data_IF_026159995518
#
_entry.id   IF_026159995518
#
_cell.length_a   1.000
_cell.length_b   1.000
_cell.length_c   1.000
_cell.angle_alpha   90.00
_cell.angle_beta   90.00
_cell.angle_gamma   90.00
#
_symmetry.space_group_name_H-M   'P 1'
#
loop_
_entity.id
_entity.type
_entity.pdbx_description
1 polymer ?
#
# COMPACT_ATOMS: atom_id res chain seq x y z
N UNK A 1 24.22 22.15 2.85
CA UNK A 1 22.27 21.58 1.88
C UNK A 1 22.70 21.69 0.76
N UNK A 2 23.66 23.04 -0.20
CA UNK A 2 23.21 23.10 -1.32
C UNK A 2 24.73 22.30 -2.30
N UNK A 3 25.41 21.45 -1.47
CA UNK A 3 26.36 20.45 -2.28
C UNK A 3 25.46 19.54 -2.24
N UNK A 4 24.57 18.96 -1.50
CA UNK A 4 23.78 17.54 -1.51
C UNK A 4 22.84 17.56 -2.76
N UNK A 5 22.42 19.01 -3.77
CA UNK A 5 21.94 18.99 -4.81
C UNK A 5 22.97 18.90 -6.47
N UNK A 6 24.34 18.93 -5.80
CA UNK A 6 25.50 19.09 -6.64
C UNK A 6 25.71 17.35 -6.86
N UNK A 7 25.30 16.53 -6.39
CA UNK A 7 25.54 15.40 -6.57
C UNK A 7 24.51 14.12 -6.59
N UNK A 8 24.01 13.23 -6.96
CA UNK A 8 23.44 12.45 -7.06
C UNK A 8 22.82 11.77 -5.24
N UNK A 9 21.87 11.89 -4.71
CA UNK A 9 21.75 11.60 -3.47
C UNK A 9 21.02 10.30 -3.35
N UNK A 10 20.45 10.10 -2.13
CA UNK A 10 19.38 8.89 -1.70
C UNK A 10 18.60 9.63 -1.00
N UNK A 11 18.60 10.82 -0.55
CA UNK A 11 17.77 11.55 0.08
C UNK A 11 16.53 11.53 0.02
N UNK A 12 16.07 11.85 -1.55
CA UNK A 12 15.22 11.81 -1.67
C UNK A 12 14.37 10.58 -1.74
N UNK A 13 14.46 9.33 -2.18
CA UNK A 13 14.08 8.47 -2.13
C UNK A 13 14.04 7.78 -1.00
N UNK A 14 14.71 7.86 0.04
CA UNK A 14 14.63 7.58 1.47
C UNK A 14 13.58 8.17 1.98
N UNK A 15 13.26 9.27 1.96
CA UNK A 15 11.97 9.97 2.88
C UNK A 15 10.96 9.66 2.29
N UNK A 16 11.17 9.34 0.77
CA UNK A 16 9.12 8.97 0.44
C UNK A 16 9.18 7.53 0.42
N UNK A 17 10.40 6.62 0.27
CA UNK A 17 10.16 5.12 0.77
C UNK A 17 9.65 4.95 2.58
N UNK A 18 9.90 5.98 3.08
CA UNK A 18 9.56 5.78 5.04
C UNK A 18 7.90 6.21 4.49
N UNK A 19 7.12 7.06 3.47
CA UNK A 19 6.07 7.60 3.65
C UNK A 19 4.88 6.43 2.81
N UNK A 20 5.95 5.41 1.78
CA UNK A 20 5.27 4.68 1.53
C UNK A 20 4.86 3.63 2.00
N UNK A 21 5.84 3.19 3.14
CA UNK A 21 5.92 2.49 4.29
C UNK A 21 4.56 2.32 5.16
N UNK A 22 4.56 3.95 5.75
CA UNK A 22 3.57 3.93 6.69
C UNK A 22 1.97 3.88 6.10
N UNK A 23 1.71 4.86 4.72
CA UNK A 23 0.68 4.57 3.83
C UNK A 23 0.48 2.79 3.88
N UNK A 24 1.14 2.04 3.59
CA UNK A 24 0.90 0.55 3.51
C UNK A 24 0.94 0.12 4.88
N UNK A 25 1.30 0.13 5.69
CA UNK A 25 0.79 -0.10 6.86
C UNK A 25 -0.39 0.20 7.44
N UNK A 26 -0.95 1.57 7.10
CA UNK A 26 -2.50 2.18 7.28
C UNK A 26 -3.16 0.91 6.91
N UNK A 27 -2.89 0.88 5.42
CA UNK A 27 -3.75 0.18 4.38
C UNK A 27 -3.88 -1.38 5.23
N UNK A 28 -3.13 -1.95 5.47
CA UNK A 28 -2.80 -3.60 6.12
C UNK A 28 -4.00 -3.16 7.26
N UNK A 29 -3.45 -2.34 8.29
CA UNK A 29 -4.40 -2.09 9.46
C UNK A 29 -6.09 -2.33 9.08
N UNK A 30 -6.42 -1.04 8.07
CA UNK A 30 -7.73 -1.00 7.74
C UNK A 30 -8.61 -2.03 7.03
N UNK A 31 -7.48 -2.80 6.62
CA UNK A 31 -8.19 -3.81 5.95
C UNK A 31 -8.41 -5.37 6.75
N UNK A 32 -7.66 -5.26 8.01
CA UNK A 32 -7.56 -6.33 8.60
C UNK A 32 -8.93 -5.96 9.94
N UNK A 33 -8.88 -4.53 10.18
CA UNK A 33 -10.14 -4.10 11.27
C UNK A 33 -11.43 -4.49 9.92
N UNK A 34 -11.34 -4.30 8.91
CA UNK A 34 -12.98 -3.92 7.89
C UNK A 34 -13.26 -5.80 7.63
N UNK A 35 -11.68 -6.62 7.61
CA UNK A 35 -12.23 -7.99 7.87
C UNK A 35 -12.96 -8.57 8.90
N UNK A 36 -12.54 -7.63 9.87
CA UNK A 36 -13.16 -8.25 11.39
C UNK A 36 -13.96 -7.35 11.67
N UNK A 37 -14.59 -6.44 11.42
CA UNK A 37 -16.01 -6.17 11.36
C UNK A 37 -17.11 -6.87 10.90
N UNK A 38 -16.57 -7.04 9.42
CA UNK A 38 -17.51 -8.27 8.60
C UNK A 38 -17.75 -9.46 8.92
N UNK A 39 -16.45 -9.91 9.58
CA UNK A 39 -17.09 -11.22 10.32
C UNK A 39 -17.81 -11.45 11.61
N UNK A 40 -17.92 -10.34 12.27
CA UNK A 40 -18.02 -10.34 13.55
C UNK A 40 -19.30 -9.24 13.96
N UNK A 41 -19.37 -8.23 13.38
CA UNK A 41 -20.57 -7.33 13.59
C UNK A 41 -21.38 -7.49 12.23
N UNK A 42 -20.73 -7.39 10.82
CA UNK A 42 -21.77 -6.99 9.29
C UNK A 42 -23.15 -8.18 9.50
N UNK A 43 -24.24 -7.55 9.72
CA UNK A 43 -25.86 -8.30 9.24
C UNK A 43 -26.03 -8.56 7.58
N UNK A 44 -26.29 -9.95 7.29
CA UNK A 44 -26.27 -9.74 5.88
C UNK A 44 -27.12 -9.39 5.61
N UNK A 45 -27.75 -8.91 4.12
CA UNK A 45 -28.75 -7.77 3.77
C UNK A 45 -29.87 -8.62 3.44
N UNK A 46 -31.19 -8.11 3.72
CA UNK A 46 -32.22 -8.89 4.02
C UNK A 46 -32.99 -9.67 2.51
N UNK A 47 -32.30 -8.87 1.75
CA UNK A 47 -32.90 -9.91 0.16
C UNK A 47 -32.01 -10.72 -0.52
N UNK A 48 -30.55 -10.50 0.02
CA UNK A 48 -29.67 -11.37 -0.22
C UNK A 48 -29.44 -12.83 -0.06
N UNK A 49 -30.32 -13.34 0.35
CA UNK A 49 -30.64 -14.88 0.72
C UNK A 49 -29.42 -15.58 1.34
N UNK A 50 -28.50 -14.63 1.97
CA UNK A 50 -27.30 -15.27 2.45
C UNK A 50 -27.63 -15.18 3.83
N UNK A 51 -27.38 -16.29 4.66
CA UNK A 51 -27.50 -16.16 6.49
C UNK A 51 -26.22 -15.64 6.91
N UNK A 52 -24.82 -15.23 6.09
CA UNK A 52 -24.01 -14.71 7.08
C UNK A 52 -23.23 -13.33 5.79
N UNK A 53 -23.20 -12.60 6.19
CA UNK A 53 -22.48 -11.05 5.44
C UNK A 53 -21.44 -11.50 4.76
N UNK A 54 -20.66 -12.13 5.11
CA UNK A 54 -19.21 -12.70 4.59
C UNK A 54 -19.59 -13.75 3.48
N UNK A 55 -21.10 -14.45 3.27
CA UNK A 55 -21.15 -14.56 2.16
C UNK A 55 -21.29 -13.77 1.11
N UNK A 56 -21.64 -12.86 0.74
CA UNK A 56 -21.92 -11.78 -0.01
C UNK A 56 -21.05 -11.71 -1.01
N UNK A 57 -21.31 -12.14 -2.44
CA UNK A 57 -20.40 -12.02 -3.52
C UNK A 57 -19.98 -10.87 -3.62
N UNK A 58 -20.38 -9.81 -3.35
CA UNK A 58 -19.97 -8.01 -3.29
C UNK A 58 -19.17 -7.80 -2.63
N UNK A 59 -19.21 -7.76 -1.10
CA UNK A 59 -18.31 -7.91 -0.37
C UNK A 59 -17.02 -8.88 -0.61
N UNK A 60 -17.28 -10.57 -0.95
CA UNK A 60 -16.08 -11.04 -1.64
C UNK A 60 -15.55 -10.01 -2.56
N UNK A 61 -16.22 -9.61 -3.83
CA UNK A 61 -15.10 -9.12 -4.66
C UNK A 61 -14.57 -7.39 -4.03
N UNK A 62 -14.88 -7.12 -3.20
CA UNK A 62 -14.74 -6.36 -2.77
C UNK A 62 -13.04 -6.81 -1.51
N UNK A 63 -13.38 -7.16 -1.49
CA UNK A 63 -11.94 -7.95 -0.47
C UNK A 63 -11.02 -8.59 -1.04
N UNK A 64 -11.37 -9.10 -2.23
CA UNK A 64 -10.86 -9.84 -3.05
C UNK A 64 -9.57 -8.80 -3.72
N UNK A 65 -10.27 -7.85 -4.04
CA UNK A 65 -9.69 -6.71 -4.87
C UNK A 65 -8.44 -5.81 -3.76
N UNK A 66 -9.24 -5.51 -2.62
CA UNK A 66 -7.98 -5.18 -1.54
C UNK A 66 -7.20 -5.61 -1.52
N UNK A 67 -7.59 -7.07 -0.87
CA UNK A 67 -6.66 -7.86 -0.93
C UNK A 67 -5.21 -8.02 -1.69
N UNK A 68 -5.53 -8.19 -3.30
CA UNK A 68 -4.67 -7.91 -4.26
C UNK A 68 -3.81 -6.67 -4.28
N UNK A 69 -4.72 -6.03 -4.07
CA UNK A 69 -3.97 -4.27 -4.55
C UNK A 69 -3.32 -3.92 -3.42
N UNK A 70 -3.13 -4.56 -2.02
CA UNK A 70 -2.18 -4.27 -1.08
C UNK A 70 -0.74 -5.34 -1.16
N UNK A 71 -1.27 -6.82 -1.23
CA UNK A 71 -0.37 -7.28 -1.34
C UNK A 71 1.03 -6.87 -2.59
N UNK A 72 0.00 -6.05 -3.58
CA UNK A 72 0.72 -5.51 -4.57
C UNK A 72 1.69 -4.08 -4.21
N UNK A 73 1.28 -3.18 -3.26
CA UNK A 73 1.63 -2.57 -2.83
C UNK A 73 2.79 -2.87 -1.65
N UNK A 74 2.87 -4.17 -0.73
CA UNK A 74 3.76 -4.61 -0.26
C UNK A 74 4.93 -5.61 -1.05
N UNK A 75 4.58 -6.00 -2.14
CA UNK A 75 5.67 -6.53 -2.96
C UNK A 75 6.56 -5.66 -3.57
N UNK A 76 5.91 -4.35 -4.01
CA UNK A 76 6.62 -2.52 -4.72
C UNK A 76 7.19 -2.55 -3.69
N UNK A 77 6.85 -2.04 -2.46
CA UNK A 77 7.53 -1.57 -0.96
C UNK A 77 8.84 -2.48 -1.27
N UNK A 78 8.95 -4.01 -0.88
CA UNK A 78 10.15 -4.78 -0.66
C UNK A 78 10.83 -4.19 -2.21
N UNK A 79 10.45 -4.36 -3.46
CA UNK A 79 11.41 -4.18 -4.32
C UNK A 79 11.87 -2.63 -4.60
N UNK A 80 11.06 -1.87 -4.14
CA UNK A 80 11.80 -0.55 -3.67
C UNK A 80 12.87 0.06 -3.31
N UNK A 81 12.67 -1.39 -1.74
CA UNK A 81 13.42 -1.09 -0.79
C UNK A 81 15.12 -2.11 -1.30
N UNK A 82 14.83 -2.58 -2.04
CA UNK A 82 16.23 -3.14 -2.46
C UNK A 82 17.04 -2.55 -3.89
N UNK A 83 16.32 -1.68 -4.61
CA UNK A 83 16.50 -0.52 -5.51
C UNK A 83 17.14 0.77 -4.46
N UNK A 84 16.59 1.36 -3.30
CA UNK A 84 17.34 2.01 -2.43
C UNK A 84 18.45 1.90 -1.68
N UNK A 85 18.47 0.49 -1.55
CA UNK A 85 19.77 -0.38 -0.87
C UNK A 85 20.75 -0.40 -1.55
N UNK A 86 20.50 -0.57 -2.87
CA UNK A 86 21.48 -0.33 -4.21
C UNK A 86 21.80 1.00 -4.20
N UNK A 87 21.25 1.76 -4.60
CA UNK A 87 21.53 3.47 -4.38
C UNK A 87 22.26 3.49 -3.57
N UNK A 88 21.89 3.31 -1.94
CA UNK A 88 22.77 3.60 -0.53
C UNK A 88 24.53 2.68 -0.89
N UNK A 89 24.57 1.51 -1.65
CA UNK A 89 25.52 1.07 -1.50
C UNK A 89 26.41 1.89 -2.89
N UNK A 90 26.05 2.10 -3.76
CA UNK A 90 26.77 2.57 -4.97
C UNK A 90 26.11 3.74 -5.43
N UNK A 91 25.89 5.33 -4.71
CA UNK A 91 25.08 6.53 -5.00
C UNK A 91 26.05 7.17 -6.13
N UNK A 92 24.90 6.81 -7.91
CA UNK A 92 25.34 7.61 -8.77
C UNK A 92 24.28 7.63 -9.22
N UNK A 93 24.25 8.61 -10.67
CA UNK A 93 23.04 8.86 -11.23
C UNK A 93 21.79 7.95 -11.64
N UNK A 94 22.72 6.91 -12.11
CA UNK A 94 21.82 5.74 -12.49
C UNK A 94 20.64 4.99 -11.08
N UNK A 95 21.72 4.72 -10.17
CA UNK A 95 20.92 3.51 -9.24
C UNK A 95 20.07 5.13 -8.37
N UNK A 96 20.06 6.18 -8.01
CA UNK A 96 19.87 7.19 -7.38
C UNK A 96 18.11 7.30 -8.23
N UNK A 97 18.09 7.14 -10.03
CA UNK A 97 17.25 7.54 -10.29
C UNK A 97 16.59 6.46 -10.41
N UNK A 98 17.14 4.90 -10.82
CA UNK A 98 16.39 3.79 -10.38
C UNK A 98 15.35 3.50 -9.05
N UNK A 99 16.48 4.17 -8.07
CA UNK A 99 15.51 3.90 -7.18
C UNK A 99 14.32 5.22 -6.93
N UNK A 100 14.66 6.22 -6.67
CA UNK A 100 13.60 7.03 -7.22
C UNK A 100 12.16 6.87 -7.87
N UNK A 101 12.65 6.19 -9.06
CA UNK A 101 11.56 5.43 -9.82
C UNK A 101 10.78 4.28 -9.24
N UNK A 102 10.89 3.15 -8.44
CA UNK A 102 10.90 2.22 -7.78
C UNK A 102 9.96 2.66 -6.79
N UNK A 103 10.70 3.68 -5.86
CA UNK A 103 9.96 4.28 -5.20
C UNK A 103 8.79 4.84 -5.57
N UNK A 104 8.95 5.96 -6.69
CA UNK A 104 7.30 6.84 -6.97
C UNK A 104 6.76 6.07 -7.61
N UNK A 105 6.98 4.60 -7.72
CA UNK A 105 5.71 3.72 -8.28
C UNK A 105 4.85 3.05 -6.96
N UNK A 106 5.70 2.68 -5.56
CA UNK A 106 5.37 2.23 -4.67
C UNK A 106 4.13 3.13 -3.97
N UNK A 107 4.72 4.63 -3.93
CA UNK A 107 4.36 5.71 -3.57
C UNK A 107 3.05 6.22 -4.11
N UNK A 108 2.55 6.22 -5.61
CA UNK A 108 1.30 5.62 -6.00
C UNK A 108 0.10 5.20 -5.69
N UNK A 109 0.82 4.02 -5.54
CA UNK A 109 -0.12 2.63 -4.79
C UNK A 109 -0.51 2.51 -3.52
N UNK A 110 0.56 3.20 -2.63
CA UNK A 110 0.16 2.68 -1.17
C UNK A 110 -0.82 3.80 -0.75
N UNK A 111 -1.10 5.41 -1.62
CA UNK A 111 -1.48 6.11 -1.19
C UNK A 111 -3.06 6.02 -1.55
N UNK A 112 -2.87 5.57 -2.71
CA UNK A 112 -4.18 4.87 -3.27
C UNK A 112 -4.70 3.52 -2.57
N UNK A 113 -4.44 2.97 -2.11
CA UNK A 113 -4.57 1.18 -1.37
C UNK A 113 -4.98 2.09 0.33
N UNK A 114 -3.90 2.60 0.61
CA UNK A 114 -4.52 3.39 2.44
C UNK A 114 -5.45 3.74 2.08
N UNK A 115 -6.10 5.09 0.79
CA UNK A 115 -7.76 5.63 1.08
C UNK A 115 -8.80 4.38 0.68
N UNK A 116 -8.83 3.90 -0.29
CA UNK A 116 -9.64 2.67 -0.25
C UNK A 116 -9.70 1.70 0.46
N UNK A 117 -8.85 0.94 1.52
CA UNK A 117 -8.76 0.45 2.70
C UNK A 117 -9.13 0.99 3.55
N UNK A 118 -9.08 1.95 4.07
CA UNK A 118 -9.53 2.85 5.20
C UNK A 118 -11.30 3.60 4.63
N UNK A 119 -11.59 3.89 3.66
CA UNK A 119 -12.77 4.41 3.11
C UNK A 119 -14.15 2.73 3.37
N UNK A 120 -13.54 1.65 2.94
CA UNK A 120 -14.18 0.43 2.47
C UNK A 120 -15.05 -0.05 3.94
N UNK A 121 -14.42 0.20 5.08
CA UNK A 121 -14.89 0.04 6.62
C UNK A 121 -16.23 0.64 6.93
N UNK A 122 -16.56 1.41 6.00
CA UNK A 122 -18.03 2.21 5.99
C UNK A 122 -18.95 2.48 4.71
N UNK A 123 -18.37 1.57 3.78
CA UNK A 123 -19.55 1.31 2.94
C UNK A 123 -19.96 0.00 3.25
N UNK A 124 -19.05 -1.28 4.02
CA UNK A 124 -19.37 -2.75 4.13
C UNK A 124 -20.38 -2.76 5.72
#
# INVERSE_FOLDING_TARGET
FQSAFERPTTVGPLAQILHAAIDTGIARAAFEDALHFVRTKTRPWIDAGNDKATEDPLTLKSFGHLSSRLHAAEALLERAGEFLDRAQADSNAQTVAAASIAVAEVRALSTEISLAAGSTLFEL
#
